data_IF_661243020558
#
_entry.id   IF_661243020558
#
_cell.length_a   1.000
_cell.length_b   1.000
_cell.length_c   1.000
_cell.angle_alpha   90.00
_cell.angle_beta   90.00
_cell.angle_gamma   90.00
#
_symmetry.space_group_name_H-M   'P 1'
#
loop_
_entity.id
_entity.type
_entity.pdbx_description
1 polymer ?
#
# COMPACT_ATOMS: atom_id res chain seq x y z
N UNK A 1 17.57 -38.02 -16.40
CA UNK A 1 17.19 -37.36 -16.09
C UNK A 1 16.99 -36.66 -16.07
N UNK A 2 16.85 -36.66 -15.88
CA UNK A 2 16.40 -35.81 -15.73
C UNK A 2 16.36 -34.96 -16.06
N UNK A 3 15.92 -34.40 -15.74
CA UNK A 3 15.86 -33.76 -15.47
C UNK A 3 15.60 -32.63 -15.33
N UNK A 4 15.51 -32.05 -15.63
CA UNK A 4 15.45 -31.65 -15.44
C UNK A 4 15.32 -30.72 -15.53
N UNK A 5 16.00 -30.72 -15.37
CA UNK A 5 16.81 -29.74 -15.36
C UNK A 5 17.73 -29.78 -15.53
N UNK A 6 17.53 -30.22 -15.59
CA UNK A 6 18.30 -30.22 -15.04
C UNK A 6 19.52 -29.97 -15.92
N UNK A 7 19.55 -29.43 -16.29
CA UNK A 7 20.18 -28.84 -17.03
C UNK A 7 21.11 -30.19 -16.55
N UNK A 8 22.11 -30.41 -17.07
CA UNK A 8 22.82 -31.59 -17.40
C UNK A 8 22.62 -32.30 -16.11
N UNK A 9 22.34 -32.51 -16.46
CA UNK A 9 22.61 -32.55 -15.44
C UNK A 9 22.80 -32.30 -14.58
N UNK A 10 22.32 -33.06 -14.92
CA UNK A 10 22.01 -32.87 -13.97
C UNK A 10 21.97 -31.53 -12.77
N UNK A 11 22.04 -30.37 -13.02
CA UNK A 11 22.33 -29.09 -12.55
C UNK A 11 20.81 -28.65 -12.50
N UNK A 12 20.13 -28.54 -11.23
CA UNK A 12 18.95 -28.15 -10.76
C UNK A 12 19.30 -26.43 -11.08
N UNK A 13 18.83 -25.62 -12.02
CA UNK A 13 18.87 -24.26 -11.86
C UNK A 13 17.88 -23.81 -10.38
N UNK A 14 18.08 -23.47 -9.38
CA UNK A 14 16.96 -22.91 -8.67
C UNK A 14 16.79 -21.67 -9.15
N UNK A 15 16.19 -21.04 -9.21
CA UNK A 15 15.91 -19.58 -9.19
C UNK A 15 15.32 -19.53 -7.62
N UNK A 16 16.20 -18.63 -7.25
CA UNK A 16 15.35 -18.19 -5.85
C UNK A 16 13.92 -17.53 -5.76
N UNK A 17 12.86 -17.55 -4.84
CA UNK A 17 11.51 -17.02 -5.41
C UNK A 17 11.31 -15.87 -5.23
N UNK A 18 10.89 -15.07 -6.73
CA UNK A 18 10.47 -14.21 -6.60
C UNK A 18 9.79 -13.26 -5.64
N UNK A 19 10.43 -12.06 -5.00
CA UNK A 19 9.62 -11.33 -4.50
C UNK A 19 8.40 -11.19 -4.57
N UNK A 20 6.81 -11.86 -4.00
CA UNK A 20 5.43 -10.84 -4.69
C UNK A 20 5.13 -9.47 -4.54
N UNK A 21 5.08 -8.71 -5.35
CA UNK A 21 4.53 -7.52 -4.96
C UNK A 21 3.21 -7.93 -5.02
N UNK A 22 2.37 -7.44 -3.67
CA UNK A 22 1.19 -6.94 -3.89
C UNK A 22 0.31 -5.68 -3.42
N UNK A 23 -0.62 -5.24 -3.62
CA UNK A 23 -1.76 -3.89 -3.87
C UNK A 23 -2.56 -4.56 -2.80
N UNK A 24 -2.97 -3.45 -1.96
CA UNK A 24 -4.02 -3.28 -0.98
C UNK A 24 -4.70 -1.92 -1.56
N UNK A 25 -6.08 -1.88 -1.86
CA UNK A 25 -6.93 -0.52 -2.46
C UNK A 25 -8.08 -0.42 -1.30
N UNK A 26 -8.12 1.27 -1.00
CA UNK A 26 -8.66 1.57 0.00
C UNK A 26 -9.92 2.41 -1.00
N UNK A 27 -10.93 2.64 -1.10
CA UNK A 27 -11.30 3.69 -1.49
C UNK A 27 -12.77 4.53 -0.48
N UNK A 28 -12.29 6.13 -0.83
CA UNK A 28 -12.60 6.62 0.64
C UNK A 28 -13.93 7.53 -0.42
N UNK A 29 -14.74 7.41 -0.06
CA UNK A 29 -16.24 8.46 -0.61
C UNK A 29 -16.70 9.44 0.10
N UNK A 30 -17.18 9.98 -0.55
CA UNK A 30 -17.86 11.52 0.03
C UNK A 30 -18.67 10.98 1.75
N UNK A 31 -19.02 9.71 1.65
CA UNK A 31 -19.82 9.53 3.23
C UNK A 31 -18.86 9.05 4.38
N UNK A 32 -17.71 8.94 3.92
CA UNK A 32 -16.56 7.80 4.89
C UNK A 32 -16.00 9.17 5.12
N UNK A 33 -15.55 9.94 5.30
CA UNK A 33 -14.59 10.99 5.04
C UNK A 33 -14.20 11.18 6.50
N UNK A 34 -14.99 11.88 7.72
CA UNK A 34 -14.42 13.05 8.71
C UNK A 34 -14.00 11.81 9.62
N UNK A 35 -14.66 10.57 9.53
CA UNK A 35 -14.07 9.68 10.53
C UNK A 35 -13.34 8.73 11.01
N UNK A 36 -13.32 8.56 9.53
CA UNK A 36 -11.83 7.32 9.29
C UNK A 36 -12.50 6.25 9.37
N UNK A 37 -12.13 5.43 8.73
CA UNK A 37 -12.39 3.27 8.35
C UNK A 37 -11.42 2.55 8.43
N UNK A 38 -11.69 1.36 9.27
CA UNK A 38 -10.30 0.05 8.46
C UNK A 38 -10.93 0.20 7.51
N UNK A 39 -9.84 0.44 6.49
CA UNK A 39 -10.01 -0.25 5.17
C UNK A 39 -9.32 -1.42 4.74
N UNK A 40 -8.36 -2.24 5.41
CA UNK A 40 -7.62 -2.81 4.95
C UNK A 40 -6.86 -3.61 6.17
N UNK A 41 -6.29 -5.18 6.19
CA UNK A 41 -5.00 -4.90 6.60
C UNK A 41 -3.62 -5.58 5.96
N UNK A 42 -2.90 -5.06 6.71
CA UNK A 42 -1.47 -5.67 6.25
C UNK A 42 -0.72 -6.44 6.85
N UNK A 43 -0.25 -7.72 6.08
CA UNK A 43 0.34 -8.72 7.09
C UNK A 43 1.99 -8.54 7.55
N UNK A 44 2.47 -9.03 8.76
CA UNK A 44 3.82 -8.65 9.47
C UNK A 44 4.68 -9.47 8.67
N UNK A 45 5.55 -8.55 8.17
CA UNK A 45 6.35 -8.83 7.19
C UNK A 45 6.31 -7.96 5.67
N UNK A 46 5.28 -7.31 5.70
CA UNK A 46 5.25 -6.58 4.74
C UNK A 46 6.03 -5.64 4.36
N UNK A 47 7.11 -5.44 3.44
CA UNK A 47 7.55 -4.80 3.21
C UNK A 47 6.90 -3.43 2.49
N UNK A 48 6.75 -1.88 2.72
CA UNK A 48 5.61 -1.15 2.65
C UNK A 48 6.53 -0.11 1.13
N UNK A 49 6.29 -0.80 -0.01
CA UNK A 49 7.28 -0.08 -1.37
C UNK A 49 6.58 1.20 -1.73
N UNK A 50 5.23 1.54 -1.59
CA UNK A 50 4.91 2.40 -1.98
C UNK A 50 3.21 2.67 -2.08
N UNK A 51 3.12 4.24 -1.86
CA UNK A 51 1.48 4.12 -2.14
C UNK A 51 1.19 5.47 -3.05
N UNK A 52 0.16 5.18 -3.77
CA UNK A 52 -0.60 5.95 -4.88
C UNK A 52 -1.99 6.50 -4.17
N UNK A 53 -2.28 7.54 -5.03
CA UNK A 53 -4.01 7.90 -4.93
C UNK A 53 -4.33 8.17 -6.39
N UNK A 54 -5.47 7.50 -6.88
CA UNK A 54 -6.58 7.92 -8.03
C UNK A 54 -7.36 8.94 -7.72
N UNK A 55 -7.47 10.16 -7.90
CA UNK A 55 -8.84 10.87 -7.80
C UNK A 55 -9.45 11.18 -8.66
N UNK A 56 -10.89 10.78 -8.50
CA UNK A 56 -11.86 10.70 -9.79
C UNK A 56 -12.03 12.03 -10.03
N UNK A 57 -11.57 13.09 -9.35
CA UNK A 57 -11.74 14.74 -9.35
C UNK A 57 -11.47 15.68 -8.60
N UNK A 58 -10.97 16.98 -8.75
CA UNK A 58 -10.59 17.79 -7.90
C UNK A 58 -10.98 17.86 -6.65
N UNK A 59 -10.29 17.42 -5.40
CA UNK A 59 -10.66 17.99 -3.90
C UNK A 59 -9.92 18.42 -3.89
N UNK A 60 -10.93 20.12 -3.58
CA UNK A 60 -9.31 21.56 -3.42
C UNK A 60 -8.75 21.70 -2.11
N UNK A 61 -9.75 21.52 -0.72
CA UNK A 61 -9.27 21.69 0.25
C UNK A 61 -9.19 20.82 1.03
N UNK A 62 -9.57 19.68 0.61
CA UNK A 62 -9.22 18.03 1.37
C UNK A 62 -8.30 17.72 1.59
N UNK A 63 -7.31 16.58 2.20
CA UNK A 63 -6.42 16.06 2.13
C UNK A 63 -7.32 15.14 3.14
N UNK A 64 -6.07 13.55 2.51
CA UNK A 64 -6.22 12.33 2.99
C UNK A 64 -5.08 12.30 4.30
N UNK A 65 -5.71 10.94 4.91
CA UNK A 65 -4.32 10.37 5.86
C UNK A 65 -4.81 9.18 5.48
N UNK A 66 -3.85 7.96 5.64
CA UNK A 66 -3.78 6.89 5.71
C UNK A 66 -2.37 6.35 6.73
N UNK A 67 -2.95 5.36 7.73
CA UNK A 67 -2.00 4.65 8.43
C UNK A 67 -2.75 3.72 9.42
N UNK A 68 -2.25 3.50 10.29
CA UNK A 68 -2.45 2.42 11.41
C UNK A 68 -3.63 2.21 12.43
N UNK A 69 -3.60 3.94 13.02
CA UNK A 69 -5.25 3.87 13.11
C UNK A 69 -5.61 5.00 12.92
N UNK A 70 -7.17 5.51 13.38
CA UNK A 70 -7.98 6.30 12.52
C UNK A 70 -7.24 7.50 12.77
N UNK A 71 -6.71 8.26 11.20
CA UNK A 71 -5.94 9.58 11.41
C UNK A 71 -5.00 9.39 11.76
N UNK A 72 -4.37 8.43 11.76
CA UNK A 72 -2.59 7.98 11.37
C UNK A 72 -2.12 8.54 10.29
N UNK A 73 -0.86 8.48 10.18
CA UNK A 73 -0.29 9.32 9.01
C UNK A 73 1.03 8.52 8.79
N UNK A 74 0.87 6.98 9.09
CA UNK A 74 1.95 6.29 8.58
C UNK A 74 2.40 6.18 6.95
N UNK A 75 1.28 6.07 6.60
CA UNK A 75 1.01 5.83 4.55
C UNK A 75 0.75 6.77 3.99
N UNK A 76 -0.10 8.05 4.41
CA UNK A 76 -0.12 8.69 3.55
C UNK A 76 -0.17 10.08 4.97
N UNK A 77 0.49 11.35 4.50
CA UNK A 77 0.52 12.32 5.81
C UNK A 77 -0.32 13.85 5.03
N UNK A 78 -1.79 14.20 4.82
CA UNK A 78 -2.37 15.11 4.42
C UNK A 78 -1.96 15.29 3.34
N UNK A 79 -2.44 14.36 2.26
CA UNK A 79 -2.42 14.44 1.07
C UNK A 79 -3.55 14.73 0.43
N UNK A 80 -3.04 16.17 -0.13
CA UNK A 80 -4.26 16.86 -1.03
C UNK A 80 -4.53 16.48 -2.68
N UNK A 81 -5.76 15.78 -2.49
CA UNK A 81 -5.95 15.12 -3.93
C UNK A 81 -6.51 16.38 -4.74
N UNK A 82 -6.11 17.23 -5.16
CA UNK A 82 -6.31 18.52 -6.13
C UNK A 82 -6.68 18.51 -7.10
N UNK A 83 -6.27 17.04 -7.83
CA UNK A 83 -6.01 16.92 -9.30
C UNK A 83 -6.56 15.48 -9.76
N UNK A 84 -7.06 15.64 -10.91
CA UNK A 84 -8.12 13.96 -10.96
C UNK A 84 -6.41 13.23 -11.99
N UNK A 85 -6.73 12.27 -11.37
CA UNK A 85 -5.74 11.20 -11.95
C UNK A 85 -5.29 10.39 -11.09
N UNK A 86 -4.18 9.63 -11.40
CA UNK A 86 -3.02 9.26 -10.63
C UNK A 86 -2.05 9.92 -10.51
N UNK A 87 -1.41 9.61 -8.95
CA UNK A 87 -0.23 10.22 -8.64
C UNK A 87 0.20 9.49 -7.60
N UNK A 88 1.72 9.87 -7.65
CA UNK A 88 2.57 8.91 -6.11
C UNK A 88 2.00 9.97 -5.01
N UNK A 89 2.15 9.87 -3.41
CA UNK A 89 1.84 10.42 -2.65
C UNK A 89 3.16 11.13 -2.57
N UNK A 90 4.17 10.77 -2.82
CA UNK A 90 5.62 11.88 -2.92
C UNK A 90 6.09 12.10 -1.27
N UNK A 91 5.92 13.53 -1.58
CA UNK A 91 6.52 14.30 -0.16
C UNK A 91 5.50 13.80 1.07
N UNK A 92 4.39 13.65 0.79
CA UNK A 92 3.68 13.07 1.35
C UNK A 92 3.44 11.55 2.10
N UNK A 93 4.34 10.78 1.55
CA UNK A 93 4.21 9.56 1.95
C UNK A 93 4.86 9.58 3.47
N UNK A 94 4.19 8.58 4.62
CA UNK A 94 4.26 8.49 5.94
C UNK A 94 5.41 7.97 6.45
N UNK A 95 6.15 7.55 7.37
CA UNK A 95 7.07 7.07 8.04
C UNK A 95 7.46 5.47 7.77
N UNK A 96 6.29 4.91 7.65
CA UNK A 96 6.58 3.31 7.24
C UNK A 96 6.43 2.91 5.62
N UNK A 97 6.49 3.90 5.03
CA UNK A 97 7.15 3.48 3.14
C UNK A 97 8.45 3.74 3.42
N UNK A 98 8.63 2.71 2.91
CA UNK A 98 10.14 1.96 3.18
C UNK A 98 10.70 1.18 4.19
N UNK A 99 9.65 1.01 4.90
CA UNK A 99 9.96 0.13 6.06
C UNK A 99 8.99 -1.22 5.62
N UNK A 100 9.50 -2.09 6.62
CA UNK A 100 8.88 -3.77 6.84
C UNK A 100 8.44 -3.42 7.97
N UNK A 101 7.38 -4.08 8.10
CA UNK A 101 6.50 -4.56 9.27
C UNK A 101 6.53 -4.93 10.54
N UNK A 102 6.86 -5.10 11.46
CA UNK A 102 6.63 -6.17 12.21
C UNK A 102 5.72 -6.72 13.20
N UNK A 103 4.57 -6.20 12.74
CA UNK A 103 3.64 -6.79 12.91
C UNK A 103 2.26 -6.95 11.97
N UNK A 104 1.28 -7.39 12.08
CA UNK A 104 -0.39 -7.42 11.47
C UNK A 104 -0.55 -5.53 11.64
N UNK A 105 -1.04 -5.10 10.40
CA UNK A 105 -1.14 -4.04 10.97
C UNK A 105 -2.68 -3.63 10.42
N UNK A 106 -3.72 -3.01 10.48
CA UNK A 106 -4.78 -2.95 10.26
C UNK A 106 -4.45 -0.76 9.54
N UNK A 107 -5.53 -0.93 8.32
CA UNK A 107 -5.03 0.30 7.69
C UNK A 107 -6.24 1.01 8.06
N UNK A 108 -6.31 2.18 8.35
CA UNK A 108 -7.52 3.63 8.51
C UNK A 108 -7.14 4.18 7.38
N UNK A 109 -8.23 4.72 6.49
CA UNK A 109 -7.89 6.09 5.61
C UNK A 109 -9.16 7.01 6.08
N UNK A 110 -8.76 8.19 6.07
CA UNK A 110 -9.83 9.72 7.13
C UNK A 110 -9.34 10.81 5.37
N UNK A 111 -10.12 11.40 5.65
CA UNK A 111 -10.20 12.83 4.55
C UNK A 111 -10.57 13.76 6.30
N UNK A 112 -9.82 15.04 5.62
CA UNK A 112 -9.88 16.10 6.76
C UNK A 112 -11.68 16.74 6.43
N UNK A 113 -12.30 16.15 5.60
CA UNK A 113 -13.47 17.06 5.20
C UNK A 113 -14.35 15.78 4.39
N UNK A 114 -15.76 16.26 4.21
CA UNK A 114 -16.04 15.16 3.09
C UNK A 114 -15.60 15.46 1.91
N UNK A 115 -15.16 14.81 1.31
CA UNK A 115 -14.49 14.22 -0.18
C UNK A 115 -15.72 15.09 -1.48
N UNK A 116 -15.32 15.87 -2.11
CA UNK A 116 -16.15 16.07 -3.22
C UNK A 116 -16.49 14.90 -4.70
N UNK A 117 -15.14 14.33 -4.16
CA UNK A 117 -14.54 13.57 -5.16
C UNK A 117 -14.20 11.94 -4.90
N UNK A 118 -14.72 11.01 -5.05
CA UNK A 118 -13.84 9.73 -4.53
C UNK A 118 -12.64 9.32 -4.69
N UNK A 119 -11.48 9.49 -3.67
CA UNK A 119 -10.49 9.23 -3.80
C UNK A 119 -10.05 7.44 -3.33
N UNK A 120 -9.50 7.24 -4.35
CA UNK A 120 -8.64 5.44 -4.25
C UNK A 120 -7.09 5.53 -3.99
N UNK A 121 -6.85 4.50 -2.55
CA UNK A 121 -5.90 4.82 -2.37
C UNK A 121 -5.12 3.22 -2.66
N UNK A 122 -3.72 2.93 -3.03
CA UNK A 122 -3.05 2.13 -3.48
C UNK A 122 -1.94 1.64 -2.35
N UNK A 123 -2.05 0.70 -1.83
CA UNK A 123 -0.91 0.75 -1.01
C UNK A 123 0.36 -0.70 -1.81
N UNK A 124 1.67 -0.25 -2.22
CA UNK A 124 2.07 -1.86 -2.84
C UNK A 124 2.70 -2.12 -1.89
N UNK A 125 3.42 -3.41 -1.58
CA UNK A 125 3.92 -4.15 -0.63
C UNK A 125 4.73 -5.30 -1.12
N UNK A 126 5.80 -5.55 -0.24
CA UNK A 126 6.60 -6.79 -1.02
C UNK A 126 6.50 -7.72 0.04
N UNK A 127 6.11 -9.27 -0.02
CA UNK A 127 6.14 -10.08 1.07
C UNK A 127 7.38 -10.62 0.76
N UNK A 128 8.14 -11.48 1.68
CA UNK A 128 9.26 -12.42 1.46
C UNK A 128 9.00 -13.58 0.81
N UNK A 129 10.06 -14.02 0.35
CA UNK A 129 9.54 -15.45 -0.34
C UNK A 129 9.13 -16.21 1.20
N UNK A 130 7.83 -17.63 1.04
CA UNK A 130 7.75 -18.34 2.07
C UNK A 130 8.95 -19.75 1.86
N UNK A 131 9.28 -19.69 3.09
CA UNK A 131 10.40 -20.74 3.26
C UNK A 131 11.86 -20.25 3.65
N UNK A 132 12.28 -18.76 3.18
CA UNK A 132 13.05 -18.09 3.58
C UNK A 132 13.45 -17.86 4.65
N UNK A 133 14.78 -18.13 5.52
CA UNK A 133 14.90 -17.54 7.07
C UNK A 133 15.58 -16.25 6.64
N UNK A 134 14.69 -15.82 7.63
CA UNK A 134 14.95 -13.92 7.56
C UNK A 134 15.53 -13.37 9.35
#
# INVERSE_FOLDING_TARGET
MPQGIIGPQGVTVITPPAREKLSKVAQITAADTSTGFAAFGLPQNAFIAGVYVISAGANTTQTISVGFSSGGTELVNAYAPNSTGFAAVGAQAGSAVGTQLTADKTVYAKASATLTNTVTVIVDYWMPPVGQGY
#
